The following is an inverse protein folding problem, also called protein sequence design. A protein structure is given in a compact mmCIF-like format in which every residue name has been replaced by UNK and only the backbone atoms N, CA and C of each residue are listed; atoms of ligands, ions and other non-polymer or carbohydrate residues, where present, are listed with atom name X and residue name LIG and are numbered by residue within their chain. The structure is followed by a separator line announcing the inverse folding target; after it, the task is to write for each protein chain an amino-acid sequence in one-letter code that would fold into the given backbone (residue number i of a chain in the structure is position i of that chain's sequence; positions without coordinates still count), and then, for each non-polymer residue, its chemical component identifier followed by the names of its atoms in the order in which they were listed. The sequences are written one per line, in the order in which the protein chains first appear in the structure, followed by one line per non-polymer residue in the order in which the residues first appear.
data_IF_086430185836
#
_entry.id   IF_086430185836
#
_cell.length_a   1.000
_cell.length_b   1.000
_cell.length_c   1.000
_cell.angle_alpha   90.00
_cell.angle_beta   90.00
_cell.angle_gamma   90.00
#
_symmetry.space_group_name_H-M   'P 1'
#
loop_
_entity.id
_entity.type
_entity.pdbx_description
1 polymer ?
#
# COMPACT_ATOMS: atom_id res chain seq x y z
N UNK A 1 8.01 -16.21 1.18
CA UNK A 1 6.51 -17.03 1.39
C UNK A 1 5.50 -16.96 2.06
N UNK A 2 6.31 -17.68 3.48
CA UNK A 2 5.45 -18.07 4.88
C UNK A 2 4.76 -16.44 5.54
N UNK A 3 5.60 -15.60 5.43
CA UNK A 3 5.51 -13.83 5.99
C UNK A 3 4.26 -12.86 5.39
N UNK A 4 4.32 -13.15 3.91
CA UNK A 4 3.23 -12.24 3.19
C UNK A 4 1.41 -13.26 3.46
N UNK A 5 1.71 -14.49 3.58
CA UNK A 5 0.92 -15.07 3.98
C UNK A 5 0.09 -14.77 5.10
N UNK A 6 0.58 -14.79 6.32
CA UNK A 6 0.57 -14.69 7.22
C UNK A 6 0.09 -13.12 7.65
N UNK A 7 0.85 -12.16 6.82
CA UNK A 7 -0.02 -10.90 7.32
C UNK A 7 -1.25 -10.92 6.49
N UNK A 8 -1.62 -11.39 5.99
CA UNK A 8 -2.78 -11.53 4.55
C UNK A 8 -4.46 -12.16 5.52
N UNK A 9 -3.54 -13.39 6.55
CA UNK A 9 -4.51 -14.29 7.38
C UNK A 9 -5.20 -13.37 8.44
N UNK A 10 -3.75 -12.26 8.70
CA UNK A 10 -3.95 -11.23 9.81
C UNK A 10 -5.03 -10.47 9.18
N UNK A 11 -5.54 -10.33 8.00
CA UNK A 11 -6.41 -9.54 7.33
C UNK A 11 -5.83 -8.18 6.77
N UNK A 12 -4.76 -8.19 6.55
CA UNK A 12 -3.49 -7.42 6.28
C UNK A 12 -3.74 -7.23 4.18
N UNK A 13 -3.87 -6.37 3.53
CA UNK A 13 -4.02 -6.07 2.41
C UNK A 13 -2.60 -5.17 1.85
N UNK A 14 -2.53 -5.25 0.59
CA UNK A 14 -1.00 -4.65 -0.07
C UNK A 14 -1.78 -3.04 -0.53
N UNK A 15 -1.35 -2.52 -0.14
CA UNK A 15 -1.72 -1.18 -0.15
C UNK A 15 -0.59 -0.01 -0.83
N UNK A 16 -0.69 0.51 -1.78
CA UNK A 16 0.13 1.18 -2.58
C UNK A 16 -0.58 3.13 -2.50
N UNK A 17 0.78 3.66 -2.16
CA UNK A 17 0.43 4.98 -2.44
C UNK A 17 1.29 5.51 -3.18
N UNK A 18 0.62 6.92 -4.51
CA UNK A 18 1.45 7.84 -4.59
C UNK A 18 0.91 9.12 -3.98
N UNK A 19 2.53 9.34 -3.58
CA UNK A 19 2.41 10.70 -2.71
C UNK A 19 3.49 11.26 -3.24
N UNK A 20 2.85 13.02 -3.70
CA UNK A 20 3.13 13.85 -4.07
C UNK A 20 3.43 15.09 -3.06
N UNK A 21 4.72 15.46 -3.56
CA UNK A 21 5.57 16.62 -2.50
C UNK A 21 6.14 17.82 -3.35
N UNK A 22 6.16 18.79 -2.50
CA UNK A 22 7.03 19.93 -3.36
C UNK A 22 8.67 19.97 -3.09
N UNK A 23 9.47 20.28 -3.87
CA UNK A 23 10.63 20.20 -3.37
C UNK A 23 11.28 21.09 -2.44
N UNK A 24 11.73 21.62 -1.98
CA UNK A 24 12.41 22.18 -0.56
C UNK A 24 13.09 23.45 -1.89
N UNK A 25 14.10 23.26 -2.26
CA UNK A 25 14.78 23.96 -3.16
C UNK A 25 14.05 24.06 -4.14
N UNK A 26 12.93 23.91 -4.44
CA UNK A 26 12.18 23.97 -5.93
C UNK A 26 10.41 24.40 -5.94
N UNK A 27 9.67 24.84 -4.70
CA UNK A 27 8.42 24.88 -4.46
C UNK A 27 7.93 24.26 -5.43
N UNK A 28 7.73 25.12 -6.71
CA UNK A 28 7.05 25.10 -7.61
C UNK A 28 7.18 23.70 -8.39
N UNK A 29 8.10 23.05 -8.42
CA UNK A 29 8.08 21.45 -8.47
C UNK A 29 7.63 20.56 -7.62
N UNK A 30 6.65 19.72 -8.28
CA UNK A 30 5.67 18.76 -7.91
C UNK A 30 6.85 17.31 -8.22
N UNK A 31 6.77 16.68 -7.40
CA UNK A 31 7.65 14.84 -7.40
C UNK A 31 6.93 14.13 -6.91
N UNK A 32 6.82 12.84 -7.38
CA UNK A 32 6.11 11.42 -7.23
C UNK A 32 6.73 10.89 -6.45
N UNK A 33 6.27 10.18 -5.38
CA UNK A 33 7.09 8.91 -4.60
C UNK A 33 5.79 7.63 -4.47
N UNK A 34 6.45 6.71 -4.86
CA UNK A 34 5.70 5.51 -5.03
C UNK A 34 5.80 4.76 -3.27
N UNK A 35 4.85 4.48 -2.46
CA UNK A 35 5.17 3.98 -1.01
C UNK A 35 4.18 2.36 -1.55
N UNK A 36 4.56 1.56 -1.12
CA UNK A 36 3.54 0.06 -1.31
C UNK A 36 3.82 -0.67 0.29
N UNK A 37 2.84 -1.05 0.92
CA UNK A 37 2.81 -1.60 2.05
C UNK A 37 1.86 -2.51 2.31
N UNK A 38 2.02 -3.74 2.96
CA UNK A 38 0.81 -4.21 3.84
C UNK A 38 0.27 -3.53 4.94
N UNK A 39 -0.86 -3.36 4.76
CA UNK A 39 -1.54 -2.40 5.91
C UNK A 39 -3.39 -2.64 6.11
N UNK A 40 -3.28 -2.20 6.93
CA UNK A 40 -4.70 -2.82 7.95
C UNK A 40 -5.97 -2.04 7.30
N UNK A 41 -6.99 -1.70 6.50
CA UNK A 41 -8.02 -1.12 6.37
C UNK A 41 -9.09 -1.43 7.08
N UNK A 42 -9.96 -0.40 7.60
CA UNK A 42 -9.80 1.08 7.01
C UNK A 42 -9.36 2.23 7.63
N UNK A 43 -8.58 1.81 8.64
CA UNK A 43 -7.24 2.64 9.50
C UNK A 43 -6.27 3.13 8.98
N UNK A 44 -5.50 2.15 8.62
CA UNK A 44 -4.07 2.34 7.37
C UNK A 44 -3.00 2.78 8.17
N UNK A 45 -2.99 2.04 9.13
CA UNK A 45 -1.86 2.44 10.49
C UNK A 45 -0.37 2.62 10.20
N UNK A 46 -0.07 1.70 9.05
CA UNK A 46 1.03 1.75 8.11
C UNK A 46 1.68 3.20 7.84
N UNK A 47 0.54 3.78 6.84
CA UNK A 47 0.52 4.53 5.94
C UNK A 47 0.49 5.81 6.92
N UNK A 48 -0.34 5.56 7.68
CA UNK A 48 -0.23 6.83 8.69
C UNK A 48 1.21 6.96 9.42
N UNK A 49 1.39 6.45 9.65
CA UNK A 49 3.10 6.06 10.69
C UNK A 49 4.39 6.51 9.23
N UNK A 50 4.01 6.03 8.17
CA UNK A 50 5.07 6.91 7.07
C UNK A 50 4.91 8.51 7.01
N UNK A 51 3.65 8.57 6.41
CA UNK A 51 2.99 9.75 6.49
C UNK A 51 3.59 11.20 7.76
N UNK A 52 3.25 10.85 8.53
CA UNK A 52 4.21 11.10 10.35
C UNK A 52 5.43 11.42 10.35
N UNK A 53 5.92 10.23 9.50
CA UNK A 53 7.52 10.11 9.53
C UNK A 53 7.74 10.86 8.10
N UNK A 54 7.08 11.34 7.15
CA UNK A 54 7.40 12.18 6.34
C UNK A 54 7.42 13.47 6.52
N UNK A 55 6.69 13.28 7.24
CA UNK A 55 6.15 15.17 7.90
C UNK A 55 7.71 15.65 8.69
N UNK A 56 7.58 14.83 9.46
CA UNK A 56 8.60 15.19 11.00
C UNK A 56 9.99 15.04 10.57
N UNK A 57 10.27 14.09 9.45
CA UNK A 57 12.01 14.19 8.95
C UNK A 57 12.31 14.56 7.24
N UNK A 58 11.43 14.93 6.36
CA UNK A 58 11.60 15.36 5.37
C UNK A 58 11.04 16.95 5.42
N UNK A 59 12.27 17.35 4.61
CA UNK A 59 11.70 19.15 4.27
C UNK A 59 11.12 19.09 2.92
N UNK A 60 10.52 18.41 2.30
CA UNK A 60 9.69 18.46 1.18
C UNK A 60 7.91 18.37 1.60
N UNK A 61 7.65 19.37 1.40
CA UNK A 61 6.51 19.72 1.86
C UNK A 61 5.11 18.13 1.36
N UNK A 62 4.39 17.95 2.02
CA UNK A 62 3.55 17.24 0.94
C UNK A 62 2.15 17.90 0.60
N UNK A 63 2.34 17.74 -0.72
CA UNK A 63 0.92 18.31 -1.17
C UNK A 63 -0.16 17.39 -2.01
N UNK A 64 -0.05 16.22 -2.27
CA UNK A 64 -1.47 14.95 -2.05
C UNK A 64 -1.15 14.11 -1.97
N UNK A 65 -2.09 12.88 -1.49
CA UNK A 65 -1.46 11.68 -1.42
C UNK A 65 -2.64 10.86 -2.05
N UNK A 66 -2.81 9.89 -2.92
CA UNK A 66 -3.88 9.26 -3.40
C UNK A 66 -3.17 7.41 -3.44
N UNK A 67 -3.83 6.50 -2.75
CA UNK A 67 -4.10 5.66 -2.52
C UNK A 67 -4.82 4.04 -3.01
N UNK A 68 -4.85 3.15 -3.21
CA UNK A 68 -5.30 2.00 -3.41
C UNK A 68 -5.08 0.91 -2.62
N UNK A 69 -6.15 -0.07 -2.37
CA UNK A 69 -6.09 -0.89 -0.88
C UNK A 69 -6.73 -2.01 -1.68
N UNK A 70 -5.87 -3.11 -2.16
CA UNK A 70 -6.26 -4.38 -1.98
C UNK A 70 -6.10 -5.03 -1.05
N UNK A 71 -7.48 -6.06 -0.86
CA UNK A 71 -7.99 -6.83 0.75
C UNK A 71 -7.75 -7.97 -0.45
N UNK A 72 -6.32 -8.62 -0.58
CA UNK A 72 -6.28 -9.88 -1.24
C UNK A 72 -6.62 -11.04 -0.79
N UNK A 73 -7.34 -11.10 0.40
CA UNK A 73 -8.59 -12.28 0.40
C UNK A 73 -10.15 -11.65 0.60
N UNK A 74 -10.64 -12.00 -0.44
CA UNK A 74 -12.30 -11.78 -0.90
C UNK A 74 -12.28 -12.99 -0.37
N UNK A 75 -13.88 -13.40 0.08
CA UNK A 75 -14.48 -14.62 0.17
C UNK A 75 -14.48 -15.53 -1.06
N UNK A 76 -14.18 -15.02 -2.57
CA UNK A 76 -14.82 -15.12 -3.45
C UNK A 76 -13.30 -16.00 -4.15
N UNK A 77 -12.17 -15.87 -3.64
CA UNK A 77 -10.87 -16.31 -4.07
C UNK A 77 -10.75 -17.70 -3.39
N UNK A 78 -11.28 -18.18 -2.22
CA UNK A 78 -11.00 -19.64 -1.43
C UNK A 78 -12.09 -20.27 -2.39
N UNK A 79 -11.57 -21.13 -4.03
CA UNK A 79 -12.33 -22.08 -4.30
C UNK A 79 -11.33 -23.38 -3.79
N UNK A 80 -12.63 -24.10 -3.21
CA UNK A 80 -11.54 -25.31 -3.64
C UNK A 80 -11.73 -26.58 -5.04
N UNK A 81 -10.89 -26.14 -5.68
CA UNK A 81 -11.29 -26.58 -6.82
C UNK A 81 -11.38 -28.40 -7.16
N UNK A 82 -12.08 -29.10 -7.42
CA UNK A 82 -11.66 -30.31 -7.32
C UNK A 82 -11.52 -31.21 -8.32
N UNK A 83 -10.49 -30.87 -8.99
CA UNK A 83 -9.58 -30.91 -10.41
C UNK A 83 -9.22 -29.76 -11.39
N UNK A 84 -8.14 -29.99 -12.19
CA UNK A 84 -7.30 -29.21 -13.12
C UNK A 84 -7.45 -30.09 -14.22
N UNK A 85 -7.99 -30.00 -15.63
CA UNK A 85 -7.45 -30.03 -16.70
C UNK A 85 -6.51 -29.42 -17.42
N UNK A 86 -5.27 -30.03 -17.52
CA UNK A 86 -4.12 -29.66 -18.44
C UNK A 86 -4.28 -29.65 -19.86
N UNK A 87 -4.36 -28.86 -20.62
CA UNK A 87 -4.84 -28.73 -21.97
C UNK A 87 -3.36 -27.98 -22.88
N UNK A 88 -2.45 -28.94 -23.67
CA UNK A 88 -1.43 -28.59 -24.19
C UNK A 88 -1.34 -27.38 -25.47
#
# INVERSE_FOLDING_TARGET
MTRELDLRLKGYGLTTAEIIYRLPDHPSLLQSFVWQHYDLAPDFPEMKHFLTFWREKLDGALHSVRYVHNRLITPTEWRALKGEFILH
#
